data_IF_224388430182
#
_entry.id   IF_224388430182
#
_cell.length_a   1.000
_cell.length_b   1.000
_cell.length_c   1.000
_cell.angle_alpha   90.00
_cell.angle_beta   90.00
_cell.angle_gamma   90.00
#
_symmetry.space_group_name_H-M   'P 1'
#
loop_
_entity.id
_entity.type
_entity.pdbx_description
1 polymer ?
#
# COMPACT_ATOMS: atom_id res chain seq x y z
N UNK A 1 -25.40 -6.79 12.75
CA UNK A 1 -25.92 -5.75 13.90
C UNK A 1 -25.69 -4.30 14.20
N UNK A 2 -27.00 -3.35 13.72
CA UNK A 2 -26.70 -2.28 13.15
C UNK A 2 -26.33 -1.15 14.42
N UNK A 3 -25.21 -0.25 14.14
CA UNK A 3 -25.00 0.43 15.29
C UNK A 3 -26.32 1.53 15.06
N UNK A 4 -26.87 1.99 16.07
CA UNK A 4 -28.43 3.07 16.69
C UNK A 4 -27.92 3.98 15.45
N UNK A 5 -28.98 3.86 14.39
CA UNK A 5 -28.77 5.36 13.66
C UNK A 5 -28.72 6.40 13.87
N UNK A 6 -28.96 6.84 15.47
CA UNK A 6 -28.20 7.78 16.08
C UNK A 6 -26.93 8.31 16.13
N UNK A 7 -26.48 6.95 16.41
CA UNK A 7 -24.66 7.43 16.68
C UNK A 7 -24.07 7.26 15.63
N UNK A 8 -24.28 6.59 14.41
CA UNK A 8 -23.85 6.78 12.94
C UNK A 8 -23.98 7.92 12.37
N UNK A 9 -25.03 9.29 12.61
CA UNK A 9 -25.17 10.14 12.04
C UNK A 9 -23.96 11.17 12.62
N UNK A 10 -23.98 10.82 13.98
CA UNK A 10 -22.64 12.09 15.25
C UNK A 10 -21.37 11.54 14.68
N UNK A 11 -21.15 10.22 14.23
CA UNK A 11 -19.86 9.83 13.38
C UNK A 11 -19.78 10.73 12.22
N UNK A 12 -20.86 10.88 11.09
CA UNK A 12 -20.50 11.41 9.70
C UNK A 12 -20.59 11.95 10.03
N UNK A 13 -20.86 13.30 11.26
CA UNK A 13 -21.10 14.17 11.35
C UNK A 13 -19.60 14.90 11.48
N UNK A 14 -18.75 14.03 12.20
CA UNK A 14 -17.37 14.34 12.90
C UNK A 14 -16.59 14.20 11.56
N UNK A 15 -15.33 15.46 12.13
CA UNK A 15 -14.25 15.46 11.05
C UNK A 15 -13.32 14.61 11.80
N UNK A 16 -12.84 13.95 10.89
CA UNK A 16 -12.36 12.47 11.55
C UNK A 16 -12.18 11.96 9.73
N UNK A 17 -11.05 11.08 9.71
CA UNK A 17 -11.03 10.80 8.37
C UNK A 17 -11.87 9.19 7.79
N UNK A 18 -12.76 8.76 6.76
CA UNK A 18 -13.14 7.65 6.81
C UNK A 18 -12.88 6.52 7.33
N UNK A 19 -11.35 5.94 7.17
CA UNK A 19 -11.21 5.17 8.07
C UNK A 19 -11.05 4.77 9.33
N UNK A 20 -11.18 5.89 9.69
CA UNK A 20 -11.46 5.80 10.91
C UNK A 20 -12.74 6.22 11.36
N UNK A 21 -13.75 6.42 10.82
CA UNK A 21 -15.12 6.36 10.85
C UNK A 21 -15.32 4.94 10.84
N UNK A 22 -14.88 3.87 9.97
CA UNK A 22 -15.32 2.59 9.65
C UNK A 22 -14.53 2.01 10.72
N UNK A 23 -13.73 2.15 11.45
CA UNK A 23 -12.91 1.49 12.13
C UNK A 23 -14.15 1.95 13.45
N UNK A 24 -14.17 2.69 14.06
CA UNK A 24 -15.52 3.46 14.67
C UNK A 24 -16.67 2.45 14.62
N UNK A 25 -17.16 2.53 13.56
CA UNK A 25 -18.48 1.70 13.33
C UNK A 25 -18.42 -0.08 13.64
N UNK A 26 -17.53 -0.64 13.45
CA UNK A 26 -17.09 -1.68 13.32
C UNK A 26 -16.76 -2.06 14.78
N UNK A 27 -16.15 -1.29 15.49
CA UNK A 27 -15.49 -1.91 16.92
C UNK A 27 -16.79 -1.15 18.02
N UNK A 28 -17.54 -0.26 17.41
CA UNK A 28 -18.48 0.14 18.44
C UNK A 28 -20.28 -1.05 18.10
N UNK A 29 -20.26 -1.53 17.01
CA UNK A 29 -21.39 -1.98 16.51
C UNK A 29 -21.52 -3.66 17.14
N UNK A 30 -20.78 -4.05 17.65
CA UNK A 30 -20.41 -5.12 18.76
C UNK A 30 -20.82 -4.51 20.29
N UNK A 31 -21.16 -3.63 21.13
CA UNK A 31 -20.97 -3.52 22.10
C UNK A 31 -22.12 -2.71 22.74
N UNK A 32 -22.77 -2.94 23.70
CA UNK A 32 -23.64 -1.84 24.57
C UNK A 32 -23.43 -0.40 25.06
N UNK A 33 -23.46 0.19 24.29
CA UNK A 33 -23.22 1.58 24.84
C UNK A 33 -24.32 2.41 25.39
N UNK A 34 -23.78 2.88 26.63
CA UNK A 34 -24.62 4.40 26.92
C UNK A 34 -24.16 5.55 26.08
N UNK A 35 -25.29 6.14 25.34
CA UNK A 35 -24.91 7.38 25.30
C UNK A 35 -23.55 8.38 25.52
N UNK A 36 -23.79 8.63 27.52
CA UNK A 36 -22.34 8.94 27.78
C UNK A 36 -20.90 8.51 27.49
N UNK A 37 -20.88 7.30 27.26
CA UNK A 37 -19.83 6.52 26.83
C UNK A 37 -19.27 6.61 25.45
N UNK A 38 -20.54 6.18 24.68
CA UNK A 38 -20.54 6.67 23.41
C UNK A 38 -19.84 8.20 23.15
N UNK A 39 -19.98 9.49 23.78
CA UNK A 39 -19.59 10.84 23.65
C UNK A 39 -18.57 10.70 23.87
N UNK A 40 -17.95 9.86 25.16
CA UNK A 40 -16.40 9.82 25.73
C UNK A 40 -15.56 9.84 24.97
N UNK A 41 -15.91 8.57 23.93
CA UNK A 41 -15.14 7.91 23.17
C UNK A 41 -15.18 9.04 22.24
N UNK A 42 -15.36 9.21 21.82
CA UNK A 42 -15.90 10.41 20.03
C UNK A 42 -14.82 11.89 20.53
N UNK A 43 -15.41 12.13 22.12
CA UNK A 43 -14.43 12.66 22.38
C UNK A 43 -13.15 13.17 22.57
N UNK A 44 -12.82 11.42 23.11
CA UNK A 44 -11.12 11.15 23.31
C UNK A 44 -10.42 10.79 21.48
N UNK A 45 -11.58 10.29 20.53
CA UNK A 45 -10.44 10.11 19.60
C UNK A 45 -10.23 10.87 18.59
N UNK A 46 -11.60 12.19 18.77
CA UNK A 46 -10.98 13.85 17.95
C UNK A 46 -9.63 14.25 18.75
N UNK A 47 -9.84 13.91 20.16
CA UNK A 47 -8.59 14.98 21.09
C UNK A 47 -6.89 14.37 20.37
N UNK A 48 -7.15 12.94 20.64
CA UNK A 48 -6.12 11.96 19.81
C UNK A 48 -5.88 12.56 18.63
N UNK A 49 -6.73 12.44 17.99
CA UNK A 49 -6.63 13.04 15.98
C UNK A 49 -5.98 13.72 16.36
N UNK A 50 -6.32 15.05 16.97
CA UNK A 50 -5.92 16.48 17.36
C UNK A 50 -4.51 16.63 17.80
N UNK A 51 -4.31 16.13 19.01
CA UNK A 51 -2.60 15.87 19.11
C UNK A 51 -1.68 14.89 18.60
N UNK A 52 -2.02 14.65 17.49
CA UNK A 52 -1.34 13.71 16.58
C UNK A 52 -0.68 14.12 15.05
N UNK A 53 -2.22 15.52 15.12
CA UNK A 53 -1.17 16.18 14.33
C UNK A 53 0.42 17.00 14.19
N UNK A 54 0.71 17.19 12.86
CA UNK A 54 2.65 17.52 12.72
C UNK A 54 1.47 19.08 13.02
N UNK A 55 2.69 20.00 13.84
CA UNK A 55 2.86 21.40 13.97
C UNK A 55 3.13 21.85 12.77
N UNK A 56 2.44 22.74 12.42
CA UNK A 56 2.47 23.67 11.36
C UNK A 56 4.15 24.52 11.28
N UNK A 57 4.67 24.35 9.83
CA UNK A 57 6.30 25.03 9.84
C UNK A 57 7.39 24.00 10.63
N UNK A 58 6.93 22.92 10.65
CA UNK A 58 7.93 21.65 10.97
C UNK A 58 8.58 21.63 9.39
N UNK A 59 10.35 21.22 9.11
CA UNK A 59 11.06 20.78 8.55
C UNK A 59 10.33 19.15 7.94
N UNK A 60 9.48 18.62 7.36
CA UNK A 60 9.16 17.71 6.48
C UNK A 60 9.64 17.24 5.75
N UNK A 61 10.37 18.31 5.02
CA UNK A 61 11.43 17.55 3.88
C UNK A 61 12.74 16.98 4.21
N UNK A 62 13.14 17.75 5.29
CA UNK A 62 14.56 17.60 5.22
C UNK A 62 14.23 16.05 6.30
N UNK A 63 13.81 15.86 6.92
CA UNK A 63 13.56 14.82 8.22
C UNK A 63 12.84 13.56 7.19
N UNK A 64 11.85 13.58 5.62
CA UNK A 64 11.84 12.78 5.26
C UNK A 64 12.43 11.93 4.31
N UNK A 65 13.98 13.12 3.73
CA UNK A 65 14.86 12.99 2.74
C UNK A 65 16.04 12.21 4.02
N UNK A 66 15.95 12.23 5.06
CA UNK A 66 16.91 11.76 6.24
C UNK A 66 16.40 10.13 6.34
N UNK A 67 15.11 9.96 6.58
CA UNK A 67 14.15 8.63 6.97
C UNK A 67 14.17 7.40 5.93
N UNK A 68 14.40 8.29 4.92
CA UNK A 68 14.62 7.46 3.80
C UNK A 68 16.04 7.55 3.24
N UNK A 69 16.69 7.74 3.29
CA UNK A 69 18.18 7.80 3.18
C UNK A 69 19.04 7.08 4.35
N UNK A 70 19.05 7.16 5.13
CA UNK A 70 19.47 6.34 6.70
C UNK A 70 19.69 5.49 6.19
N UNK A 71 18.28 4.19 6.03
CA UNK A 71 18.66 2.97 5.87
C UNK A 71 18.94 2.87 4.75
N UNK A 72 19.28 3.31 3.67
CA UNK A 72 19.78 3.19 2.43
C UNK A 72 21.44 2.70 2.26
N UNK A 73 22.58 2.72 3.61
CA UNK A 73 23.59 2.79 4.12
C UNK A 73 23.80 1.39 5.01
N UNK A 74 22.57 1.05 4.84
CA UNK A 74 22.09 -0.01 5.39
C UNK A 74 22.03 -1.42 5.05
N UNK A 75 21.28 -0.81 4.00
CA UNK A 75 21.02 -1.75 2.71
C UNK A 75 22.33 -2.52 1.90
N UNK A 76 23.11 -2.96 2.88
CA UNK A 76 24.58 -3.64 2.10
C UNK A 76 23.51 -4.75 1.38
N UNK A 77 23.40 -5.64 0.50
CA UNK A 77 22.88 -6.42 0.05
C UNK A 77 22.00 -7.63 1.18
N UNK A 78 20.40 -8.08 0.75
CA UNK A 78 20.44 -9.10 0.91
C UNK A 78 20.64 -10.36 0.06
N UNK A 79 21.56 -11.08 0.61
CA UNK A 79 21.35 -12.69 -0.25
C UNK A 79 20.88 -13.08 -1.55
N UNK A 80 21.44 -13.53 -2.73
CA UNK A 80 21.01 -13.45 -3.46
C UNK A 80 20.65 -15.20 -3.94
N UNK A 81 19.69 -16.03 -2.56
CA UNK A 81 19.31 -17.01 -2.52
C UNK A 81 17.96 -16.81 -2.05
N UNK A 82 17.26 -16.85 -3.25
CA UNK A 82 15.53 -17.25 -3.18
C UNK A 82 15.88 -18.42 -3.39
N UNK A 83 15.58 -19.44 -2.97
CA UNK A 83 15.27 -21.04 -3.14
C UNK A 83 13.93 -21.27 -3.61
N UNK A 84 13.77 -21.17 -4.76
CA UNK A 84 12.50 -21.76 -5.11
C UNK A 84 11.63 -21.82 -6.02
N UNK A 85 11.71 -20.75 -6.66
CA UNK A 85 10.87 -20.26 -8.10
C UNK A 85 11.54 -19.20 -8.90
N UNK A 86 11.40 -19.40 -9.85
CA UNK A 86 11.95 -18.35 -11.18
C UNK A 86 11.55 -16.70 -11.19
N UNK A 87 11.79 -16.21 -9.93
CA UNK A 87 12.11 -15.07 -9.37
C UNK A 87 13.00 -14.43 -10.50
N UNK A 88 13.10 -14.27 -11.67
CA UNK A 88 13.95 -13.64 -12.66
C UNK A 88 14.72 -12.85 -11.37
N UNK A 89 15.97 -12.69 -12.07
CA UNK A 89 16.76 -11.11 -11.02
C UNK A 89 16.61 -10.07 -11.74
N UNK A 90 15.49 -9.74 -11.07
CA UNK A 90 15.02 -8.31 -10.76
C UNK A 90 16.11 -7.16 -10.36
N UNK A 91 16.29 -6.00 -10.36
CA UNK A 91 16.73 -5.19 -9.39
C UNK A 91 16.40 -5.11 -8.24
N UNK A 92 16.78 -5.95 -7.32
CA UNK A 92 16.28 -5.69 -6.17
C UNK A 92 17.14 -4.74 -5.06
N UNK A 93 16.64 -3.90 -4.58
CA UNK A 93 17.09 -2.94 -3.22
C UNK A 93 17.67 -1.58 -3.45
N UNK A 94 18.92 -0.98 -3.32
CA UNK A 94 19.12 0.11 -3.24
C UNK A 94 19.52 0.71 -4.13
N UNK A 95 19.46 -0.19 -5.51
CA UNK A 95 19.95 0.53 -7.17
C UNK A 95 18.38 0.82 -7.85
N UNK A 96 17.55 0.08 -7.26
CA UNK A 96 16.07 0.11 -7.65
C UNK A 96 15.33 1.41 -7.26
N UNK A 97 15.64 1.87 -6.05
CA UNK A 97 15.54 2.92 -5.26
C UNK A 97 16.17 4.43 -5.72
N UNK A 98 17.63 3.99 -6.23
CA UNK A 98 17.96 5.62 -7.12
C UNK A 98 17.17 5.32 -8.51
N UNK A 99 17.19 4.78 -9.08
CA UNK A 99 16.31 4.47 -10.56
C UNK A 99 15.07 5.16 -10.96
N UNK A 100 14.09 5.03 -9.53
CA UNK A 100 12.75 5.43 -9.04
C UNK A 100 12.86 7.26 -8.59
N UNK A 101 13.73 7.09 -8.21
CA UNK A 101 14.22 8.49 -7.40
C UNK A 101 14.52 9.70 -8.68
N UNK A 102 15.35 9.05 -9.31
CA UNK A 102 16.27 9.72 -10.60
C UNK A 102 15.43 10.03 -11.60
N UNK A 103 14.22 9.11 -11.84
CA UNK A 103 13.13 8.89 -12.85
C UNK A 103 13.94 8.71 -14.11
N UNK A 104 14.93 7.16 -14.31
CA UNK A 104 15.32 7.56 -15.40
C UNK A 104 14.79 6.68 -16.37
N UNK A 105 14.55 7.37 -17.39
CA UNK A 105 13.98 6.60 -18.99
C UNK A 105 14.10 5.25 -19.16
N UNK A 106 14.78 4.92 -18.88
CA UNK A 106 15.26 3.20 -19.20
C UNK A 106 15.23 2.61 -18.04
N UNK A 107 14.58 1.95 -16.75
CA UNK A 107 14.62 1.32 -15.69
C UNK A 107 15.23 -0.08 -16.36
N UNK A 108 16.43 -0.65 -15.24
CA UNK A 108 17.49 -1.82 -15.70
C UNK A 108 16.46 -2.92 -15.12
N UNK A 109 16.26 -3.94 -16.11
CA UNK A 109 15.21 -5.09 -15.42
C UNK A 109 13.92 -5.16 -15.58
N UNK A 110 13.01 -4.57 -16.68
CA UNK A 110 11.92 -4.25 -16.47
C UNK A 110 11.22 -5.21 -16.68
N UNK A 111 10.22 -5.16 -15.50
CA UNK A 111 9.14 -6.64 -15.14
C UNK A 111 7.57 -6.14 -15.61
N UNK A 112 6.77 -6.45 -16.00
CA UNK A 112 5.44 -6.48 -16.34
C UNK A 112 4.32 -7.02 -16.11
N UNK A 113 3.30 -7.12 -15.30
CA UNK A 113 2.49 -8.00 -14.94
C UNK A 113 1.23 -7.49 -15.61
N UNK A 114 0.27 -9.23 -16.38
CA UNK A 114 -0.02 -8.80 -17.43
C UNK A 114 -1.54 -9.65 -17.26
N UNK A 115 -2.29 -9.12 -16.73
CA UNK A 115 -3.74 -9.14 -16.27
C UNK A 115 -3.96 -9.89 -17.35
N UNK A 116 -5.08 -11.36 -17.38
CA UNK A 116 -5.78 -11.82 -18.78
C UNK A 116 -7.18 -11.39 -18.42
N UNK A 117 -8.27 -10.91 -19.44
CA UNK A 117 -9.47 -11.27 -19.30
C UNK A 117 -10.06 -12.57 -18.68
N UNK A 118 -11.56 -12.41 -18.29
CA UNK A 118 -12.01 -13.48 -17.58
C UNK A 118 -12.35 -14.70 -18.74
N UNK A 119 -12.64 -14.25 -19.93
CA UNK A 119 -12.46 -15.38 -20.62
C UNK A 119 -11.24 -16.27 -20.46
N UNK A 120 -10.12 -15.29 -21.14
CA UNK A 120 -8.58 -15.95 -20.71
C UNK A 120 -7.88 -16.75 -19.52
N UNK A 121 -8.75 -15.70 -18.32
CA UNK A 121 -7.72 -15.97 -17.06
C UNK A 121 -7.87 -17.74 -16.13
N UNK A 122 -9.32 -18.32 -17.16
CA UNK A 122 -9.96 -19.75 -15.69
C UNK A 122 -9.37 -21.03 -16.59
N UNK A 123 -8.62 -20.58 -18.05
CA UNK A 123 -7.90 -22.22 -18.75
C UNK A 123 -6.52 -21.61 -19.25
N UNK A 124 -6.17 -22.24 -18.92
CA UNK A 124 -4.15 -22.19 -19.29
C UNK A 124 -3.89 -22.61 -20.59
N UNK A 125 -4.74 -23.54 -21.38
CA UNK A 125 -4.22 -23.01 -22.64
C UNK A 125 -4.34 -21.83 -23.42
N UNK A 126 -5.45 -21.09 -23.25
CA UNK A 126 -5.56 -19.94 -23.55
C UNK A 126 -4.83 -18.71 -22.80
N UNK A 127 -4.26 -18.73 -21.65
CA UNK A 127 -3.48 -18.00 -21.10
C UNK A 127 -2.39 -17.74 -21.76
N UNK A 128 -1.50 -19.68 -22.08
CA UNK A 128 -0.23 -19.57 -23.16
C UNK A 128 0.02 -19.40 -24.35
N UNK A 129 -1.88 -19.40 -25.29
CA UNK A 129 -1.51 -18.44 -26.48
C UNK A 129 -1.23 -17.04 -26.61
N UNK A 130 -1.31 -16.41 -25.17
CA UNK A 130 -1.57 -14.86 -25.01
C UNK A 130 -0.46 -14.95 -24.90
N UNK A 131 0.56 -15.68 -24.03
CA UNK A 131 1.90 -15.60 -23.65
C UNK A 131 2.72 -15.77 -24.96
N UNK A 132 2.39 -16.55 -25.91
CA UNK A 132 3.25 -17.01 -26.99
C UNK A 132 3.10 -15.79 -28.30
N UNK A 133 2.20 -15.05 -28.45
CA UNK A 133 1.55 -14.25 -28.91
C UNK A 133 2.54 -12.59 -28.18
N UNK A 134 2.97 -12.67 -26.96
CA UNK A 134 3.72 -11.73 -26.52
C UNK A 134 5.31 -11.75 -26.44
N UNK A 135 5.51 -13.10 -26.73
CA UNK A 135 6.99 -13.41 -26.68
C UNK A 135 7.64 -13.56 -28.27
N UNK A 136 8.70 -12.83 -27.81
CA UNK A 136 9.57 -12.39 -29.79
C UNK A 136 10.91 -13.10 -29.37
N UNK A 137 10.74 -13.75 -30.15
CA UNK A 137 11.97 -15.01 -30.53
C UNK A 137 12.79 -14.33 -31.51
N UNK A 138 13.66 -13.94 -32.07
CA UNK A 138 14.29 -12.97 -32.83
C UNK A 138 15.65 -14.31 -33.63
N UNK A 139 15.09 -14.66 -34.85
CA UNK A 139 16.09 -15.37 -35.69
C UNK A 139 17.54 -15.69 -34.92
N UNK A 140 18.35 -14.31 -34.48
CA UNK A 140 19.72 -14.69 -33.83
C UNK A 140 19.80 -15.33 -32.40
N UNK A 141 18.61 -15.55 -31.93
CA UNK A 141 18.38 -15.96 -30.97
C UNK A 141 19.10 -17.75 -30.38
N UNK A 142 18.97 -18.54 -31.98
CA UNK A 142 18.98 -20.13 -32.24
C UNK A 142 20.04 -20.28 -33.00
#
# INVERSE_FOLDING_TARGET
MALDAKYDKKIEASDLPQKTKDQLRKYLGEKDLTDAKFKQILDRVHEEYQSTRIEACEAVGIIAAQSIGEPGTQMTMRTFHYAGVAEINVTLGLPRLIEIMDARKEPSTPTMTVYLETEYSNDRDRAREVSWQIEAAPLHEF
#
